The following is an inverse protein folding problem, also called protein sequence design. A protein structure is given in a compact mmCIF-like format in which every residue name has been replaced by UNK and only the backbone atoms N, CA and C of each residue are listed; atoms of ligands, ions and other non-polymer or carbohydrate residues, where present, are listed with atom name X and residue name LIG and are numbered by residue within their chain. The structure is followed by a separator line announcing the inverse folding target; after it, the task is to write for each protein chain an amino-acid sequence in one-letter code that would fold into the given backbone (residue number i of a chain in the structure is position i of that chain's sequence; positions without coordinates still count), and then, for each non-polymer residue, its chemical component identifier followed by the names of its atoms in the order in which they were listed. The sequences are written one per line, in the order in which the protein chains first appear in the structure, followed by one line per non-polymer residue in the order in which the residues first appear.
data_IF_937863889313
#
_entry.id   IF_937863889313
#
_cell.length_a   1.000
_cell.length_b   1.000
_cell.length_c   1.000
_cell.angle_alpha   90.00
_cell.angle_beta   90.00
_cell.angle_gamma   90.00
#
_symmetry.space_group_name_H-M   'P 1'
#
loop_
_entity.id
_entity.type
_entity.pdbx_description
1 polymer ?
#
# COMPACT_ATOMS: atom_id res chain seq x y z
N UNK A 1 8.81 -2.91 -21.91
CA UNK A 1 8.64 -4.47 -20.48
C UNK A 1 8.47 -5.69 -21.12
N UNK A 2 9.99 -6.24 -20.75
CA UNK A 2 9.96 -7.71 -21.23
C UNK A 2 9.69 -9.00 -20.64
N UNK A 3 8.74 -9.47 -21.34
CA UNK A 3 8.08 -10.53 -20.66
C UNK A 3 9.47 -11.55 -20.66
N UNK A 4 9.68 -12.26 -19.48
CA UNK A 4 10.79 -13.23 -19.18
C UNK A 4 10.47 -14.48 -19.80
N UNK A 5 10.69 -14.85 -21.24
CA UNK A 5 9.85 -16.25 -21.84
C UNK A 5 10.16 -17.14 -21.28
N UNK A 6 11.61 -17.09 -20.77
CA UNK A 6 12.39 -18.36 -20.06
C UNK A 6 11.65 -18.84 -18.66
N UNK A 7 11.30 -18.20 -18.15
CA UNK A 7 10.40 -18.73 -16.64
C UNK A 7 8.69 -18.58 -16.66
N UNK A 8 8.34 -18.62 -17.78
CA UNK A 8 6.87 -18.88 -18.40
C UNK A 8 7.09 -20.55 -19.14
N UNK A 9 8.53 -21.09 -19.60
CA UNK A 9 8.85 -21.83 -20.38
C UNK A 9 9.15 -23.13 -19.49
N UNK A 10 9.76 -22.83 -18.77
CA UNK A 10 9.83 -23.86 -17.32
C UNK A 10 9.17 -24.14 -16.55
N UNK A 11 7.82 -23.20 -16.17
CA UNK A 11 6.58 -23.57 -15.34
C UNK A 11 5.84 -24.74 -16.47
N UNK A 12 6.21 -24.22 -17.80
CA UNK A 12 4.85 -24.92 -18.46
C UNK A 12 5.32 -26.23 -18.92
N UNK A 13 6.74 -26.54 -19.01
CA UNK A 13 7.33 -28.20 -19.42
C UNK A 13 7.11 -28.58 -17.71
N UNK A 14 7.20 -28.17 -17.09
CA UNK A 14 7.06 -28.57 -15.33
C UNK A 14 5.44 -28.93 -15.35
N UNK A 15 4.58 -28.12 -15.63
CA UNK A 15 3.02 -28.33 -15.81
C UNK A 15 3.24 -29.69 -16.55
N UNK A 16 3.79 -29.99 -17.76
CA UNK A 16 3.66 -30.75 -19.01
C UNK A 16 4.11 -32.25 -18.39
N UNK A 17 5.10 -32.37 -17.73
CA UNK A 17 5.72 -33.32 -17.18
C UNK A 17 5.52 -33.79 -16.12
N UNK A 18 5.11 -32.99 -15.13
CA UNK A 18 3.79 -33.83 -14.37
C UNK A 18 2.71 -33.96 -14.35
N UNK A 19 1.50 -34.08 -15.46
CA UNK A 19 0.37 -34.64 -16.19
C UNK A 19 1.03 -35.66 -17.02
N UNK A 20 2.11 -35.50 -17.45
CA UNK A 20 2.61 -37.11 -17.88
C UNK A 20 2.91 -38.04 -17.37
N UNK A 21 3.82 -37.62 -16.24
CA UNK A 21 4.14 -38.90 -14.98
C UNK A 21 2.93 -39.46 -14.47
N UNK A 22 1.78 -38.55 -14.26
CA UNK A 22 0.87 -38.34 -13.54
C UNK A 22 -0.54 -39.60 -14.11
N UNK A 23 -0.54 -39.28 -15.53
CA UNK A 23 -1.13 -40.13 -16.61
C UNK A 23 -0.68 -41.85 -16.67
N UNK A 24 0.50 -41.60 -16.82
CA UNK A 24 1.33 -42.58 -16.73
C UNK A 24 1.58 -43.75 -15.03
N UNK A 25 1.35 -42.97 -14.61
CA UNK A 25 1.15 -43.67 -13.13
C UNK A 25 -0.37 -44.01 -12.32
N UNK A 26 -1.36 -43.63 -13.25
CA UNK A 26 -3.04 -43.84 -12.95
C UNK A 26 -3.58 -44.91 -13.57
N UNK A 27 -3.13 -46.25 -12.39
CA UNK A 27 -4.24 -47.12 -12.79
C UNK A 27 -5.18 -47.83 -11.35
N UNK A 28 -4.81 -47.51 -10.62
CA UNK A 28 -5.23 -47.55 -9.17
C UNK A 28 -5.90 -46.46 -7.93
N UNK A 29 -6.94 -46.86 -7.79
CA UNK A 29 -8.64 -45.66 -7.61
C UNK A 29 -7.98 -44.84 -5.86
N UNK A 30 -6.80 -45.21 -5.49
CA UNK A 30 -6.55 -45.07 -3.84
C UNK A 30 -5.41 -43.36 -4.80
N UNK A 31 -4.94 -43.60 -5.58
CA UNK A 31 -3.68 -42.41 -6.06
C UNK A 31 -4.69 -41.16 -6.55
N UNK A 32 -6.04 -41.68 -7.14
CA UNK A 32 -6.70 -40.66 -7.70
C UNK A 32 -7.54 -39.44 -6.49
N UNK A 33 -7.59 -39.77 -5.52
CA UNK A 33 -8.18 -39.08 -4.45
C UNK A 33 -6.63 -38.19 -3.89
N UNK A 34 -5.46 -38.70 -3.63
CA UNK A 34 -4.53 -37.93 -3.60
C UNK A 34 -3.98 -36.49 -4.19
N UNK A 35 -4.18 -37.35 -5.67
CA UNK A 35 -4.21 -36.58 -6.76
C UNK A 35 -5.00 -35.21 -7.38
N UNK A 36 -6.38 -35.84 -7.00
CA UNK A 36 -7.80 -34.39 -7.17
C UNK A 36 -6.95 -33.45 -6.06
N UNK A 37 -6.87 -34.34 -4.38
CA UNK A 37 -6.96 -33.29 -3.39
C UNK A 37 -5.47 -32.39 -3.29
N UNK A 38 -4.24 -32.98 -4.21
CA UNK A 38 -3.01 -32.29 -4.74
C UNK A 38 -3.64 -31.01 -5.64
N UNK A 39 -4.00 -31.72 -6.85
CA UNK A 39 -4.59 -30.31 -7.71
C UNK A 39 -5.53 -29.24 -7.31
N UNK A 40 -6.68 -29.27 -6.13
CA UNK A 40 -7.43 -28.48 -5.60
C UNK A 40 -6.23 -27.60 -4.59
N UNK A 41 -5.25 -28.23 -4.33
CA UNK A 41 -4.81 -27.46 -2.77
C UNK A 41 -3.55 -26.79 -3.98
N UNK A 42 -2.79 -27.25 -5.18
CA UNK A 42 -2.37 -26.52 -6.09
C UNK A 42 -3.15 -24.89 -6.75
N UNK A 43 -4.55 -25.66 -7.34
CA UNK A 43 -5.44 -24.13 -7.53
C UNK A 43 -5.66 -23.25 -6.36
N UNK A 44 -5.79 -23.66 -5.26
CA UNK A 44 -6.06 -22.50 -4.01
C UNK A 44 -4.84 -22.02 -4.10
N UNK A 45 -3.64 -22.70 -3.76
CA UNK A 45 -2.15 -22.33 -3.63
C UNK A 45 -1.80 -21.16 -4.79
N UNK A 46 -2.61 -21.49 -6.12
CA UNK A 46 -2.12 -20.50 -6.74
C UNK A 46 -3.17 -18.85 -7.29
N UNK A 47 -4.54 -19.42 -7.00
CA UNK A 47 -5.51 -18.29 -6.38
C UNK A 47 -4.88 -17.43 -5.68
N UNK A 48 -4.30 -18.02 -4.02
CA UNK A 48 -3.99 -16.76 -3.24
C UNK A 48 -3.08 -16.31 -3.43
N UNK A 49 -2.24 -16.90 -4.50
CA UNK A 49 -0.50 -16.39 -5.16
C UNK A 49 -0.94 -15.27 -5.98
N UNK A 50 -2.18 -15.26 -6.69
CA UNK A 50 -2.65 -14.85 -7.90
C UNK A 50 -2.89 -13.20 -7.27
N UNK A 51 -3.60 -13.32 -6.37
CA UNK A 51 -4.81 -12.23 -5.76
C UNK A 51 -3.65 -12.00 -5.32
N UNK A 52 -2.70 -11.80 -4.29
CA UNK A 52 -1.49 -11.09 -3.44
C UNK A 52 -0.75 -10.30 -4.16
N UNK A 53 -0.51 -10.88 -5.83
CA UNK A 53 0.66 -10.20 -6.90
C UNK A 53 -0.90 -8.98 -7.22
N UNK A 54 -1.80 -9.41 -7.55
CA UNK A 54 -2.68 -8.14 -8.23
C UNK A 54 -2.88 -6.97 -6.75
N UNK A 55 -3.03 -7.06 -5.86
CA UNK A 55 -2.49 -6.25 -5.04
C UNK A 55 -1.41 -5.43 -4.85
N UNK A 56 -0.45 -5.97 -5.68
CA UNK A 56 1.15 -5.37 -5.42
C UNK A 56 0.87 -4.89 -6.99
N UNK A 57 0.86 -5.35 -7.55
CA UNK A 57 0.59 -4.23 -8.94
C UNK A 57 -0.44 -3.19 -9.06
N UNK A 58 -1.70 -3.50 -8.09
CA UNK A 58 -2.44 -1.87 -7.88
C UNK A 58 -2.32 -1.30 -7.06
N UNK A 59 -0.87 -1.40 -6.35
CA UNK A 59 -0.37 -0.50 -5.37
C UNK A 59 0.64 0.33 -6.62
N UNK A 60 1.26 -0.52 -6.97
CA UNK A 60 2.18 0.01 -8.56
C UNK A 60 1.71 0.83 -9.54
N UNK A 61 0.85 0.71 -9.46
CA UNK A 61 -0.23 1.43 -10.63
C UNK A 61 -0.86 2.41 -9.99
N UNK A 62 -0.96 2.89 -8.86
CA UNK A 62 -1.79 4.10 -8.37
C UNK A 62 -0.49 4.65 -7.63
N UNK A 63 0.89 4.35 -7.46
CA UNK A 63 1.58 5.08 -7.45
C UNK A 63 2.13 5.97 -9.00
N UNK A 64 2.61 5.15 -9.93
CA UNK A 64 1.95 5.63 -11.12
C UNK A 64 1.34 7.10 -11.30
N UNK A 65 0.01 6.74 -11.10
CA UNK A 65 -1.01 7.69 -11.15
C UNK A 65 -0.62 8.86 -10.38
N UNK A 66 -0.16 8.19 -9.22
CA UNK A 66 -0.32 9.84 -8.12
C UNK A 66 1.32 10.51 -8.29
N UNK A 67 2.34 10.11 -8.92
CA UNK A 67 3.49 10.63 -9.45
C UNK A 67 3.05 11.34 -10.83
N UNK A 68 2.47 10.74 -11.73
CA UNK A 68 1.85 11.65 -12.69
C UNK A 68 1.15 12.68 -12.18
N UNK A 69 0.12 12.89 -11.43
CA UNK A 69 -0.67 14.03 -10.88
C UNK A 69 0.54 14.77 -10.23
N UNK A 70 1.10 14.70 -9.52
CA UNK A 70 2.15 15.42 -9.39
C UNK A 70 3.08 15.99 -9.86
N UNK A 71 3.61 15.86 -11.32
CA UNK A 71 4.13 15.94 -12.26
C UNK A 71 3.15 16.83 -13.09
N UNK A 72 2.31 16.50 -13.26
CA UNK A 72 1.20 17.98 -13.38
C UNK A 72 1.10 19.21 -12.73
N UNK A 73 1.03 18.90 -12.00
CA UNK A 73 0.66 20.02 -10.63
C UNK A 73 2.24 20.88 -10.71
N UNK A 74 3.39 20.36 -11.15
CA UNK A 74 4.93 20.98 -10.84
C UNK A 74 5.22 20.81 -9.04
N UNK A 75 4.64 19.59 -9.18
CA UNK A 75 4.86 19.04 -7.52
C UNK A 75 6.08 18.67 -7.83
N UNK A 76 7.72 18.94 -7.41
CA UNK A 76 8.50 17.69 -7.04
C UNK A 76 8.65 18.13 -5.71
N UNK A 77 8.43 16.51 -5.08
CA UNK A 77 8.84 16.57 -3.85
C UNK A 77 10.20 16.42 -3.16
N UNK A 78 10.49 17.02 -1.83
CA UNK A 78 11.72 17.14 -1.69
C UNK A 78 11.91 16.18 -0.23
N UNK A 79 10.33 15.83 0.39
CA UNK A 79 10.31 15.27 1.39
C UNK A 79 8.74 14.52 1.81
N UNK A 80 8.35 13.82 1.99
CA UNK A 80 7.58 12.58 1.93
C UNK A 80 6.98 13.09 3.85
N UNK A 81 6.17 13.02 4.27
CA UNK A 81 5.34 13.08 5.53
C UNK A 81 4.06 11.93 5.48
N UNK A 82 4.70 10.85 6.69
CA UNK A 82 3.56 9.89 7.10
C UNK A 82 3.40 9.66 8.37
N UNK A 83 1.83 9.43 8.46
CA UNK A 83 1.63 9.91 9.87
C UNK A 83 0.86 8.74 10.54
N UNK A 84 0.70 7.22 9.84
CA UNK A 84 0.48 6.28 10.59
C UNK A 84 1.37 5.25 9.91
N UNK A 85 1.34 3.97 10.36
CA UNK A 85 1.99 2.23 9.96
C UNK A 85 1.78 2.84 8.66
N UNK A 86 0.91 2.07 8.41
CA UNK A 86 0.16 2.44 6.51
C UNK A 86 0.40 3.24 5.84
N UNK A 87 0.04 4.13 6.05
CA UNK A 87 0.73 5.61 5.43
C UNK A 87 2.45 5.32 5.27
N UNK A 88 3.44 5.24 6.54
CA UNK A 88 4.90 5.11 6.67
C UNK A 88 5.33 4.19 5.41
N UNK A 89 4.84 2.60 5.87
CA UNK A 89 5.27 2.26 4.76
C UNK A 89 5.01 2.26 2.93
N UNK A 90 3.46 2.97 3.03
CA UNK A 90 3.41 3.40 1.63
C UNK A 90 4.26 4.92 1.08
N UNK A 91 4.67 5.57 2.11
CA UNK A 91 5.31 6.87 1.58
C UNK A 91 7.11 6.45 1.38
N UNK A 92 7.25 4.86 1.94
CA UNK A 92 9.17 4.36 1.60
C UNK A 92 8.81 3.59 0.40
N UNK A 93 7.23 2.80 -0.54
CA UNK A 93 7.24 2.53 -1.14
C UNK A 93 7.58 3.24 -2.15
N UNK A 94 6.98 4.82 -2.37
CA UNK A 94 6.38 5.75 -2.95
C UNK A 94 7.97 6.46 -3.26
N UNK A 95 8.51 6.73 -2.32
CA UNK A 95 10.24 7.44 -2.16
C UNK A 95 10.93 7.31 -2.94
N UNK A 96 10.86 5.72 -3.35
CA UNK A 96 11.65 3.80 -4.18
C UNK A 96 11.03 4.67 -5.21
N UNK A 97 10.05 4.50 -5.36
CA UNK A 97 9.22 4.66 -6.86
C UNK A 97 9.85 6.20 -7.49
N UNK A 98 9.82 7.69 -6.59
CA UNK A 98 9.75 8.46 -7.52
C UNK A 98 11.66 9.09 -6.98
N UNK A 99 12.45 8.09 -6.67
CA UNK A 99 13.80 7.93 -5.99
C UNK A 99 14.27 9.70 -5.35
N UNK A 100 13.13 9.11 -4.43
CA UNK A 100 13.11 10.74 -3.24
C UNK A 100 14.36 9.68 -1.71
N UNK A 101 14.68 10.26 -1.67
CA UNK A 101 15.49 9.60 -0.37
C UNK A 101 15.03 10.42 1.15
N UNK A 102 14.18 11.03 1.44
CA UNK A 102 13.74 11.65 2.38
C UNK A 102 12.62 11.53 2.88
N UNK A 103 12.16 10.66 3.81
CA UNK A 103 10.98 10.14 4.66
C UNK A 103 10.65 10.51 6.19
N UNK A 104 9.57 11.54 6.42
CA UNK A 104 9.34 11.75 7.73
C UNK A 104 7.87 10.50 8.29
N UNK A 105 8.36 9.99 9.21
CA UNK A 105 7.09 9.24 9.52
C UNK A 105 7.09 9.57 11.25
N UNK A 106 5.88 10.02 11.24
CA UNK A 106 5.13 11.05 12.84
C UNK A 106 4.65 9.79 13.52
N UNK A 107 5.23 9.25 14.41
CA UNK A 107 3.69 8.54 15.28
C UNK A 107 2.39 9.09 15.89
N UNK A 108 1.27 8.39 15.50
CA UNK A 108 -0.11 8.37 15.69
C UNK A 108 -0.18 7.78 17.14
N UNK A 109 -0.94 8.36 18.26
CA UNK A 109 -1.32 7.97 19.45
C UNK A 109 -3.01 8.08 19.42
N UNK A 110 -3.50 7.25 19.94
CA UNK A 110 -4.70 7.57 20.93
C UNK A 110 -5.29 8.06 21.79
N UNK A 111 -5.50 9.65 22.48
CA UNK A 111 -5.73 10.08 23.55
C UNK A 111 -6.81 9.06 24.16
N UNK A 112 -6.29 8.91 25.19
CA UNK A 112 -6.97 8.21 26.17
C UNK A 112 -8.66 8.91 26.86
N UNK A 113 -8.55 10.12 26.69
CA UNK A 113 -9.37 11.19 27.16
C UNK A 113 -10.71 11.04 26.48
N UNK A 114 -10.86 11.40 25.41
CA UNK A 114 -12.46 11.23 24.86
C UNK A 114 -12.50 10.41 23.27
N UNK A 115 -13.72 9.76 22.86
CA UNK A 115 -13.46 8.96 21.90
C UNK A 115 -13.53 9.37 20.74
N UNK A 116 -12.64 10.19 20.19
CA UNK A 116 -12.41 10.81 18.61
C UNK A 116 -11.17 11.54 18.72
N UNK A 117 -10.12 11.58 19.68
CA UNK A 117 -9.08 12.43 19.51
C UNK A 117 -7.69 11.70 19.17
N UNK A 118 -7.29 12.06 17.92
CA UNK A 118 -5.54 11.42 17.40
C UNK A 118 -4.56 12.34 17.58
N UNK A 119 -3.59 11.80 18.43
CA UNK A 119 -2.64 12.86 18.54
C UNK A 119 -1.60 12.58 17.35
N UNK A 120 -0.36 13.31 16.75
CA UNK A 120 0.43 13.22 16.18
C UNK A 120 1.55 13.53 16.17
N UNK A 121 2.36 12.82 16.26
CA UNK A 121 3.80 13.68 16.77
C UNK A 121 4.31 13.94 18.12
N UNK A 122 3.36 13.57 19.26
CA UNK A 122 3.79 13.10 20.49
C UNK A 122 5.44 13.10 20.87
N UNK A 123 5.54 14.18 21.83
CA UNK A 123 6.95 14.30 21.84
C UNK A 123 8.23 14.63 20.92
N UNK A 124 7.90 14.35 20.28
CA UNK A 124 8.73 15.17 18.80
C UNK A 124 8.68 16.51 18.52
N UNK A 125 9.32 17.16 18.26
CA UNK A 125 9.75 18.69 17.83
C UNK A 125 10.15 18.52 16.07
N UNK A 126 9.45 19.27 15.78
CA UNK A 126 10.28 19.63 13.97
C UNK A 126 10.95 21.13 14.06
N UNK A 127 11.87 21.34 13.79
CA UNK A 127 12.48 22.41 13.48
C UNK A 127 11.88 22.83 11.89
N UNK A 128 10.74 23.60 12.15
CA UNK A 128 10.29 23.65 11.09
C UNK A 128 10.87 24.35 9.92
N UNK A 129 12.24 25.63 10.13
CA UNK A 129 13.09 26.07 9.45
C UNK A 129 14.28 25.19 8.82
N UNK A 130 14.41 24.59 8.79
CA UNK A 130 14.36 22.94 8.35
C UNK A 130 14.12 22.24 6.96
N UNK A 131 12.54 22.78 7.13
CA UNK A 131 11.73 22.23 6.12
C UNK A 131 11.12 23.91 5.24
N UNK A 132 11.51 24.95 5.46
CA UNK A 132 11.47 26.15 4.93
C UNK A 132 11.30 26.28 2.85
N UNK A 133 12.67 25.72 2.46
CA UNK A 133 12.86 25.61 1.27
C UNK A 133 12.57 24.10 0.74
N UNK A 134 11.94 22.81 1.73
CA UNK A 134 11.74 21.75 1.28
C UNK A 134 10.03 21.50 0.27
N UNK A 135 9.80 21.29 -0.79
CA UNK A 135 8.52 20.63 -1.46
C UNK A 135 7.89 19.21 -0.90
N UNK A 136 7.19 19.95 0.62
CA UNK A 136 6.62 18.83 1.80
C UNK A 136 5.46 18.21 1.10
N UNK A 137 5.12 16.66 0.53
CA UNK A 137 4.36 15.78 0.51
C UNK A 137 3.52 15.41 1.51
N UNK A 138 2.52 15.55 1.80
CA UNK A 138 2.09 14.68 3.12
C UNK A 138 1.02 13.32 1.97
N UNK A 139 1.48 12.11 2.70
CA UNK A 139 1.39 10.50 2.28
C UNK A 139 0.16 10.07 3.41
N UNK A 140 -0.65 9.46 2.63
CA UNK A 140 -1.13 8.57 3.00
C UNK A 140 -2.04 7.51 2.52
N UNK A 141 -1.81 6.18 2.81
CA UNK A 141 -2.24 4.99 2.43
C UNK A 141 -3.44 4.76 2.28
N UNK A 142 -4.29 5.12 3.09
CA UNK A 142 -5.99 4.93 3.27
C UNK A 142 -6.96 6.18 4.12
N UNK A 143 -7.17 7.15 3.55
CA UNK A 143 -8.51 8.34 3.73
C UNK A 143 -9.87 7.62 4.16
N UNK A 144 -10.19 7.98 5.15
CA UNK A 144 -11.89 7.42 5.56
C UNK A 144 -12.30 8.61 6.17
N UNK A 145 -11.77 9.25 7.08
CA UNK A 145 -13.23 10.20 7.71
C UNK A 145 -12.26 11.75 7.22
N UNK A 146 -10.95 11.41 7.14
CA UNK A 146 -9.78 12.73 7.40
C UNK A 146 -9.27 12.95 8.83
N UNK A 147 -9.63 12.79 10.05
CA UNK A 147 -9.47 13.10 11.43
C UNK A 147 -7.82 12.91 11.48
N UNK A 148 -7.01 11.93 11.27
CA UNK A 148 -6.00 11.81 11.20
C UNK A 148 -5.00 13.17 10.56
N UNK A 149 -5.62 12.96 9.40
CA UNK A 149 -5.33 14.32 8.22
C UNK A 149 -4.99 15.80 8.96
N UNK A 150 -6.50 15.80 9.84
CA UNK A 150 -6.65 17.59 10.34
C UNK A 150 -5.51 17.57 11.32
N UNK A 151 -5.33 16.34 12.13
CA UNK A 151 -4.89 16.64 13.89
C UNK A 151 -3.43 17.08 13.11
N UNK A 152 -3.08 16.11 11.56
CA UNK A 152 -1.51 16.14 11.10
C UNK A 152 -1.31 17.78 10.76
N UNK A 153 -2.37 18.16 9.60
CA UNK A 153 -2.34 19.32 9.22
C UNK A 153 -2.26 20.32 10.38
N UNK A 154 -3.03 20.52 11.92
CA UNK A 154 -2.83 21.12 12.97
C UNK A 154 -1.56 21.13 13.68
N UNK A 155 -0.54 19.68 13.87
CA UNK A 155 0.55 19.65 14.46
C UNK A 155 1.85 20.27 13.68
N UNK A 156 1.63 20.15 11.70
CA UNK A 156 2.54 20.39 11.07
C UNK A 156 2.46 22.22 11.10
N UNK A 157 1.58 22.83 10.91
CA UNK A 157 1.05 24.21 11.05
C UNK A 157 2.00 24.27 12.44
N UNK A 158 1.76 24.16 13.39
CA UNK A 158 2.35 24.37 15.19
C UNK A 158 4.33 24.57 14.65
N UNK A 159 4.81 23.75 13.82
CA UNK A 159 5.74 23.51 13.37
C UNK A 159 5.98 24.79 12.76
N UNK A 160 5.24 25.28 11.75
CA UNK A 160 5.46 26.44 10.73
C UNK A 160 5.64 25.31 9.46
N UNK A 161 5.21 24.15 9.01
CA UNK A 161 5.38 23.24 7.44
C UNK A 161 4.73 23.42 7.03
N UNK A 162 4.60 23.88 5.95
CA UNK A 162 3.18 23.79 5.08
C UNK A 162 3.62 22.96 4.01
N UNK A 163 2.75 22.04 3.56
CA UNK A 163 2.56 20.85 2.66
C UNK A 163 2.09 21.47 1.22
N UNK A 164 2.92 21.24 -0.04
CA UNK A 164 2.70 21.25 -1.24
C UNK A 164 1.40 20.73 -1.70
N UNK A 165 1.45 19.21 -1.51
CA UNK A 165 0.13 18.48 -1.69
C UNK A 165 0.33 17.30 -0.54
N UNK A 166 -1.50 16.82 -0.45
CA UNK A 166 -1.77 15.56 0.09
C UNK A 166 -1.96 14.83 -1.08
N UNK A 167 -1.29 13.67 -0.25
CA UNK A 167 -1.52 12.16 -1.68
C UNK A 167 -2.25 11.50 -0.62
N UNK A 168 -2.82 10.10 -1.71
CA UNK A 168 -3.68 9.06 -0.93
C UNK A 168 -3.69 8.00 -2.07
N UNK A 169 -3.49 6.73 -1.21
CA UNK A 169 -3.80 5.98 -2.47
C UNK A 169 -4.81 5.43 -2.09
N UNK A 170 -5.62 5.46 -1.61
CA UNK A 170 -7.49 5.07 -1.25
C UNK A 170 -7.89 6.07 -0.50
N UNK A 171 -9.02 6.47 -0.94
CA UNK A 171 -10.05 7.50 -0.60
C UNK A 171 -11.53 6.87 -0.37
N UNK A 172 -12.08 7.40 0.92
CA UNK A 172 -13.93 7.26 0.74
C UNK A 172 -14.82 8.00 0.63
N UNK A 173 -15.97 7.72 -0.13
CA UNK A 173 -16.10 9.10 -1.18
C UNK A 173 -16.61 10.51 0.24
N UNK A 174 -16.92 9.92 1.19
CA UNK A 174 -17.06 10.86 2.89
C UNK A 174 -15.61 12.21 2.47
N UNK A 175 -14.77 11.37 2.92
CA UNK A 175 -13.25 12.10 2.49
C UNK A 175 -12.87 12.67 1.27
N UNK A 176 -13.54 12.24 0.38
CA UNK A 176 -13.40 13.01 -0.69
C UNK A 176 -14.29 14.22 -0.94
N UNK A 177 -15.38 14.52 -0.38
CA UNK A 177 -15.96 15.70 0.12
C UNK A 177 -15.67 16.46 0.42
N UNK A 178 -15.11 15.94 1.82
CA UNK A 178 -14.23 16.67 2.66
C UNK A 178 -13.16 16.99 2.22
N UNK A 179 -11.98 16.97 1.46
CA UNK A 179 -10.99 17.11 0.72
C UNK A 179 -10.77 16.93 -0.74
N UNK A 180 -11.56 18.32 -1.44
CA UNK A 180 -11.73 18.09 -2.95
C UNK A 180 -10.42 18.32 -3.49
N UNK A 181 -9.55 18.94 -3.16
CA UNK A 181 -7.87 19.42 -3.39
C UNK A 181 -7.09 18.07 -3.15
N UNK A 182 -7.46 17.09 -2.72
CA UNK A 182 -6.46 15.90 -2.50
C UNK A 182 -6.31 15.05 -3.83
N UNK A 183 -5.12 14.77 -3.92
CA UNK A 183 -4.77 13.47 -5.05
C UNK A 183 -5.15 12.50 -4.59
N UNK A 184 -5.96 11.60 -5.01
CA UNK A 184 -5.58 9.62 -4.98
C UNK A 184 -5.69 9.40 -5.86
N UNK A 185 -5.48 8.03 -5.89
CA UNK A 185 -5.45 6.39 -6.96
C UNK A 185 -6.61 6.31 -7.36
N UNK A 186 -7.09 5.29 -5.72
CA UNK A 186 -8.24 4.80 -5.52
C UNK A 186 -9.52 5.44 -5.13
N UNK A 187 -10.99 5.44 -5.66
CA UNK A 187 -12.14 5.42 -4.67
C UNK A 187 -12.35 4.13 -4.38
N UNK A 188 -12.68 4.02 -2.62
CA UNK A 188 -12.85 2.98 -2.30
C UNK A 188 -14.30 2.78 -0.94
N UNK A 189 -15.62 2.47 -1.35
CA UNK A 189 -16.66 2.62 -0.58
C UNK A 189 -16.36 2.07 0.80
N UNK A 190 -16.12 0.79 1.05
CA UNK A 190 -15.21 0.97 2.30
C UNK A 190 -14.11 0.67 2.99
N UNK A 191 -14.12 1.16 4.27
CA UNK A 191 -12.68 0.79 5.21
C UNK A 191 -12.27 -0.67 5.53
N UNK A 192 -13.70 -1.67 5.75
CA UNK A 192 -13.44 -3.12 5.86
C UNK A 192 -12.44 -3.71 4.92
N UNK A 193 -12.94 -3.79 3.63
CA UNK A 193 -12.68 -4.48 2.53
C UNK A 193 -10.92 -4.21 2.17
N UNK A 194 -10.71 -3.35 2.39
CA UNK A 194 -9.26 -2.52 2.64
C UNK A 194 -8.47 -2.66 3.02
N UNK A 195 -8.88 -3.19 4.78
CA UNK A 195 -7.89 -3.66 5.69
C UNK A 195 -7.38 -5.38 5.37
N UNK A 196 -8.48 -6.28 4.75
CA UNK A 196 -8.28 -7.22 4.61
C UNK A 196 -7.21 -7.50 2.98
N UNK A 197 -7.05 -6.71 2.55
CA UNK A 197 -6.26 -6.99 1.33
C UNK A 197 -4.87 -6.38 1.16
N UNK A 198 -4.43 -6.32 2.48
CA UNK A 198 -3.20 -5.34 2.30
C UNK A 198 -1.92 -6.55 3.20
N UNK A 199 -0.93 -6.55 2.65
CA UNK A 199 -0.22 -7.63 2.62
C UNK A 199 0.75 -7.00 4.09
N UNK A 200 0.36 -6.10 4.58
CA UNK A 200 1.67 -5.74 6.27
C UNK A 200 0.38 -5.39 7.00
N UNK A 201 -0.90 -5.27 6.39
CA UNK A 201 -2.03 -5.11 7.96
C UNK A 201 -2.39 -6.60 8.30
N UNK A 202 -1.82 -7.68 7.82
CA UNK A 202 -3.22 -8.79 8.42
C UNK A 202 -2.02 -9.97 8.76
N UNK A 203 -1.09 -8.99 9.30
CA UNK A 203 -0.19 -9.29 10.45
C UNK A 203 0.92 -10.64 10.74
N UNK A 204 1.20 -11.38 9.39
CA UNK A 204 1.20 -12.52 8.92
C UNK A 204 3.42 -12.03 8.75
N UNK A 205 3.35 -11.15 8.58
CA UNK A 205 4.91 -10.35 9.13
C UNK A 205 5.42 -9.77 10.32
N UNK A 206 4.46 -9.99 11.31
CA UNK A 206 4.59 -9.54 12.81
C UNK A 206 5.16 -10.78 13.66
N UNK A 207 5.24 -12.41 12.90
CA UNK A 207 5.93 -13.19 13.20
C UNK A 207 7.29 -14.15 12.92
N UNK A 208 7.70 -12.87 11.99
CA UNK A 208 9.40 -13.33 11.48
C UNK A 208 10.35 -13.15 12.79
#
# INVERSE_FOLDING_TARGET
MKINWQDNLVLSIGIASGIITLVAAGLERLWLAYFGAGLIFALVATLVWLQRNLAVQEIKIGMKFLEAQLTERGIKPDLLIAFDRSGGMFACMFSVHIRLQSVLVLPRNRLQRTNRMVSIGEGIQIDGEKFKNQCVVIVTYHMSTGDTLDAAMLYLSSQKVNPAAIISLYITPGARVRYPALLFAYEHPSNRELLNRLPWVDGKYIYL
#
